data_IF_089241523174
#
_entry.id   IF_089241523174
#
_cell.length_a   1.000
_cell.length_b   1.000
_cell.length_c   1.000
_cell.angle_alpha   90.00
_cell.angle_beta   90.00
_cell.angle_gamma   90.00
#
_symmetry.space_group_name_H-M   'P 1'
#
loop_
_entity.id
_entity.type
_entity.pdbx_description
1 polymer ?
#
# COMPACT_ATOMS: atom_id res chain seq x y z
N UNK A 1 -16.96 -13.18 1.20
CA UNK A 1 -16.86 -12.50 -0.04
C UNK A 1 -18.37 -11.80 0.08
N UNK A 2 -17.97 -10.28 -0.47
CA UNK A 2 -19.25 -9.74 -0.58
C UNK A 2 -18.45 -8.73 -1.84
N UNK A 3 -20.21 -8.53 -2.56
CA UNK A 3 -19.78 -7.55 -3.81
C UNK A 3 -20.64 -6.42 -3.38
N UNK A 4 -19.83 -5.51 -3.99
CA UNK A 4 -19.83 -3.50 -4.10
C UNK A 4 -19.37 -3.06 -5.27
N UNK A 5 -19.96 -1.62 -5.10
CA UNK A 5 -19.45 -0.87 -6.50
C UNK A 5 -18.14 -0.40 -6.33
N UNK A 6 -17.39 -0.48 -7.53
CA UNK A 6 -15.99 0.22 -7.60
C UNK A 6 -15.55 0.46 -8.44
N UNK A 7 -15.44 1.69 -8.81
CA UNK A 7 -15.20 2.54 -9.86
C UNK A 7 -13.67 2.29 -10.39
N UNK A 8 -13.47 2.26 -12.01
CA UNK A 8 -12.56 1.93 -12.85
C UNK A 8 -12.61 3.11 -13.86
N UNK A 9 -11.29 3.89 -14.28
CA UNK A 9 -11.03 4.56 -15.27
C UNK A 9 -11.93 3.58 -16.97
N UNK A 10 -12.89 4.29 -16.66
CA UNK A 10 -13.92 3.71 -18.24
C UNK A 10 -12.77 3.85 -19.59
N UNK A 11 -12.77 3.24 -20.62
CA UNK A 11 -12.25 2.88 -22.16
C UNK A 11 -11.89 4.40 -22.72
N UNK A 12 -11.06 5.01 -22.56
CA UNK A 12 -10.86 6.25 -23.27
C UNK A 12 -9.88 6.28 -24.28
N UNK A 13 -9.99 7.10 -25.90
CA UNK A 13 -9.04 7.74 -26.59
C UNK A 13 -7.82 8.65 -26.06
N UNK A 14 -8.29 9.66 -25.00
CA UNK A 14 -6.61 10.36 -24.01
C UNK A 14 -6.25 9.67 -23.24
N UNK A 15 -5.38 10.02 -23.15
CA UNK A 15 -4.55 9.08 -21.78
C UNK A 15 -4.44 10.15 -20.60
N UNK A 16 -5.09 9.27 -19.12
CA UNK A 16 -5.46 9.81 -18.10
C UNK A 16 -4.55 10.33 -17.84
N UNK A 17 -5.12 11.60 -17.06
CA UNK A 17 -4.42 12.71 -16.74
C UNK A 17 -5.04 13.58 -15.18
N UNK A 18 -3.94 13.36 -14.19
CA UNK A 18 -4.35 14.13 -13.16
C UNK A 18 -3.02 15.40 -12.50
N UNK A 19 -3.41 16.10 -12.22
CA UNK A 19 -2.85 17.75 -11.50
C UNK A 19 -3.27 18.09 -10.18
N UNK A 20 -2.36 18.04 -9.68
CA UNK A 20 -2.36 18.81 -8.39
C UNK A 20 -1.83 20.28 -8.39
N UNK A 21 -3.24 20.47 -7.88
CA UNK A 21 -3.38 22.13 -7.96
C UNK A 21 -3.72 22.53 -9.50
N UNK A 22 -4.38 22.48 -10.63
CA UNK A 22 -4.69 22.94 -11.75
C UNK A 22 -4.20 24.06 -11.93
N UNK A 23 -3.62 25.53 -12.98
CA UNK A 23 -3.68 26.44 -12.69
C UNK A 23 -5.35 26.92 -13.50
N UNK A 24 -6.22 28.02 -13.15
CA UNK A 24 -7.25 28.27 -13.74
C UNK A 24 -7.72 27.74 -15.39
N UNK A 25 -8.70 27.22 -15.33
CA UNK A 25 -9.02 26.55 -16.76
C UNK A 25 -8.65 25.48 -17.53
N UNK A 26 -7.69 24.72 -16.07
CA UNK A 26 -6.93 23.45 -16.46
C UNK A 26 -7.69 22.29 -15.66
N UNK A 27 -8.34 21.55 -16.44
CA UNK A 27 -8.99 20.77 -15.92
C UNK A 27 -8.24 19.56 -14.67
N UNK A 28 -8.39 19.44 -13.58
CA UNK A 28 -8.00 18.60 -12.21
C UNK A 28 -8.05 17.48 -12.92
N UNK A 29 -8.68 16.80 -13.47
CA UNK A 29 -8.65 15.65 -14.23
C UNK A 29 -9.06 15.14 -15.36
N UNK A 30 -8.78 14.28 -16.45
CA UNK A 30 -9.33 14.21 -17.72
C UNK A 30 -10.24 12.70 -17.77
N UNK A 31 -10.34 12.31 -16.77
CA UNK A 31 -10.83 10.62 -16.15
C UNK A 31 -12.17 10.63 -16.30
N UNK A 32 -13.32 9.85 -17.08
CA UNK A 32 -14.20 9.32 -16.62
C UNK A 32 -14.47 7.94 -16.03
N UNK A 33 -14.91 7.69 -15.03
CA UNK A 33 -15.11 6.74 -14.32
C UNK A 33 -16.35 5.64 -14.51
N UNK A 34 -16.33 4.57 -14.38
CA UNK A 34 -16.96 3.50 -14.55
C UNK A 34 -17.31 2.68 -13.72
N UNK A 35 -18.65 2.76 -12.78
CA UNK A 35 -18.74 1.57 -11.69
C UNK A 35 -19.20 0.14 -12.53
N UNK A 36 -18.67 -0.78 -11.87
CA UNK A 36 -18.60 -2.18 -12.01
C UNK A 36 -18.80 -2.86 -10.15
N UNK A 37 -19.23 -4.09 -9.97
CA UNK A 37 -20.22 -5.14 -9.37
C UNK A 37 -19.06 -5.55 -9.30
N UNK A 38 -18.05 -5.34 -8.36
CA UNK A 38 -16.73 -6.57 -8.03
C UNK A 38 -17.04 -7.73 -6.67
N UNK A 39 -16.78 -8.44 -6.97
CA UNK A 39 -16.45 -9.60 -5.69
C UNK A 39 -15.08 -9.21 -4.81
N UNK A 40 -15.63 -8.70 -3.75
CA UNK A 40 -14.68 -8.30 -2.57
C UNK A 40 -14.21 -9.96 -1.86
N UNK A 41 -13.11 -9.83 -1.36
CA UNK A 41 -12.47 -11.04 -0.74
C UNK A 41 -11.54 -10.38 0.19
N UNK A 42 -11.56 -11.00 1.70
CA UNK A 42 -10.46 -11.25 2.84
C UNK A 42 -9.27 -11.65 2.16
N UNK A 43 -8.42 -10.77 2.04
CA UNK A 43 -7.16 -11.19 1.63
C UNK A 43 -6.11 -11.64 2.49
N UNK A 44 -6.33 -12.02 3.69
CA UNK A 44 -6.04 -12.84 5.33
C UNK A 44 -6.09 -14.15 4.98
N UNK A 45 -7.38 -14.78 4.51
CA UNK A 45 -8.09 -16.05 3.94
C UNK A 45 -8.38 -16.80 2.51
N UNK A 46 -7.49 -16.02 1.79
CA UNK A 46 -7.42 -16.05 0.16
C UNK A 46 -6.15 -17.64 0.32
N UNK A 47 -6.55 -18.44 -0.04
CA UNK A 47 -5.95 -20.12 -0.73
C UNK A 47 -5.72 -20.28 -2.18
N UNK A 48 -4.45 -20.29 -2.59
CA UNK A 48 -3.70 -20.33 -2.01
C UNK A 48 -3.12 -18.63 -1.28
N UNK A 49 -2.34 -18.53 -0.72
CA UNK A 49 -2.15 -17.14 -0.29
C UNK A 49 -1.74 -16.21 -1.43
N UNK A 50 -1.71 -14.99 -1.22
CA UNK A 50 -1.13 -14.40 -2.21
C UNK A 50 0.26 -14.40 -2.44
N UNK A 51 1.06 -14.25 -3.58
CA UNK A 51 2.38 -13.98 -3.15
C UNK A 51 2.71 -13.05 -4.01
N UNK A 52 3.84 -11.83 -4.20
CA UNK A 52 4.12 -11.13 -4.62
C UNK A 52 4.40 -11.29 -6.29
N UNK A 53 4.95 -12.68 -6.63
CA UNK A 53 5.29 -12.63 -8.11
C UNK A 53 3.32 -12.89 -9.32
N UNK A 54 2.25 -13.29 -8.16
CA UNK A 54 1.39 -13.67 -9.17
C UNK A 54 0.39 -12.20 -8.96
N UNK A 55 0.26 -11.67 -7.60
CA UNK A 55 -0.26 -10.91 -7.29
C UNK A 55 0.11 -9.10 -7.03
N UNK A 56 1.15 -9.40 -6.85
CA UNK A 56 1.88 -7.71 -6.87
C UNK A 56 1.69 -7.54 -5.05
N UNK A 57 1.29 -8.20 -4.34
CA UNK A 57 1.84 -8.05 -2.88
C UNK A 57 1.61 -9.71 -1.90
N UNK A 58 2.22 -9.74 -1.25
CA UNK A 58 2.22 -10.73 -0.28
C UNK A 58 1.66 -10.61 1.43
N UNK A 59 1.29 -11.31 2.27
CA UNK A 59 0.74 -10.94 3.31
C UNK A 59 2.04 -11.48 4.22
N UNK A 60 3.06 -11.59 5.16
CA UNK A 60 3.86 -12.24 5.84
C UNK A 60 3.46 -11.69 7.96
N UNK A 61 3.83 -12.58 7.89
CA UNK A 61 3.77 -12.33 9.52
C UNK A 61 5.27 -11.76 9.71
N UNK A 62 5.47 -11.06 10.97
CA UNK A 62 6.20 -10.64 11.65
C UNK A 62 6.35 -9.88 12.74
N UNK A 63 6.83 -10.67 13.68
CA UNK A 63 6.58 -9.59 15.00
C UNK A 63 8.23 -9.00 15.15
N UNK A 64 8.06 -7.66 15.49
CA UNK A 64 8.89 -6.98 15.98
C UNK A 64 9.64 -7.17 17.06
N UNK A 65 10.98 -7.19 17.90
CA UNK A 65 11.13 -6.95 18.94
C UNK A 65 11.45 -5.31 19.46
N UNK A 66 10.53 -4.51 18.90
CA UNK A 66 10.40 -2.91 19.22
C UNK A 66 8.78 -2.74 19.96
N UNK A 67 9.15 -2.57 21.53
CA UNK A 67 7.98 -2.58 22.25
C UNK A 67 7.02 -1.29 21.89
N UNK A 68 7.85 -0.17 21.81
CA UNK A 68 6.67 0.78 21.12
C UNK A 68 7.50 1.70 20.31
N UNK A 69 6.49 1.26 19.37
CA UNK A 69 6.28 2.15 17.34
C UNK A 69 6.31 3.94 17.50
N UNK A 70 6.28 4.04 18.80
CA UNK A 70 6.18 5.70 19.01
C UNK A 70 7.59 6.24 19.28
N UNK A 71 8.29 5.36 19.44
CA UNK A 71 9.64 6.12 19.67
C UNK A 71 10.47 5.55 18.79
N UNK A 72 10.77 6.99 18.05
CA UNK A 72 11.64 6.95 16.53
C UNK A 72 12.96 6.32 16.69
N UNK A 73 13.74 6.26 17.88
CA UNK A 73 15.27 6.30 18.02
C UNK A 73 14.91 4.30 18.00
N UNK A 74 13.94 3.77 18.70
CA UNK A 74 13.33 2.24 18.36
C UNK A 74 13.12 1.89 16.55
N UNK A 75 12.20 2.77 16.02
CA UNK A 75 12.19 2.50 14.50
C UNK A 75 13.42 2.36 13.71
N UNK A 76 14.18 3.56 14.24
CA UNK A 76 15.40 3.37 13.20
C UNK A 76 16.01 2.97 13.32
N UNK A 77 16.58 2.27 14.98
CA UNK A 77 18.11 1.77 15.35
C UNK A 77 17.49 0.43 15.17
N UNK A 78 16.58 -0.16 15.15
CA UNK A 78 15.88 -1.27 15.12
C UNK A 78 15.15 -2.34 14.37
N UNK A 79 13.66 -1.22 14.15
CA UNK A 79 12.31 -2.23 13.20
C UNK A 79 12.91 -1.96 11.96
N UNK A 80 13.86 -0.33 11.49
CA UNK A 80 14.43 -0.34 9.86
C UNK A 80 15.15 -2.06 9.59
N UNK A 81 16.23 -2.40 10.61
CA UNK A 81 16.88 -3.63 10.14
C UNK A 81 16.34 -4.89 9.86
N UNK A 82 15.19 -4.82 10.88
CA UNK A 82 14.23 -5.91 10.86
C UNK A 82 13.49 -5.83 9.75
N UNK A 83 12.79 -5.06 9.32
CA UNK A 83 12.07 -4.40 7.39
C UNK A 83 13.04 -5.13 6.75
N UNK A 84 14.37 -4.58 6.71
CA UNK A 84 15.31 -4.33 5.61
C UNK A 84 15.49 -6.20 5.10
N UNK A 85 15.88 -6.85 6.62
CA UNK A 85 16.15 -8.11 6.70
C UNK A 85 14.54 -9.30 5.92
N UNK A 86 13.45 -8.89 6.74
CA UNK A 86 12.39 -9.19 5.97
C UNK A 86 12.11 -9.01 4.69
N UNK A 87 11.85 -7.42 4.04
CA UNK A 87 11.56 -7.47 2.64
C UNK A 87 12.62 -8.49 1.77
N UNK A 88 14.10 -8.33 1.69
CA UNK A 88 15.36 -9.04 1.40
C UNK A 88 14.95 -10.51 1.13
N UNK A 89 14.50 -11.15 2.43
CA UNK A 89 14.25 -12.45 2.74
C UNK A 89 13.12 -12.90 1.60
N UNK A 90 11.83 -12.33 1.54
CA UNK A 90 11.03 -12.47 0.67
C UNK A 90 10.82 -12.17 -0.78
N UNK A 91 11.50 -11.37 -0.96
CA UNK A 91 11.85 -10.78 -2.35
C UNK A 91 13.01 -11.30 -3.11
N UNK A 92 14.05 -11.83 -2.81
CA UNK A 92 15.26 -12.06 -2.90
C UNK A 92 16.36 -11.08 -3.43
N UNK A 93 15.46 -9.82 -3.28
CA UNK A 93 16.53 -8.09 -3.37
C UNK A 93 18.13 -8.62 -3.31
N UNK A 94 18.94 -7.71 -4.08
CA UNK A 94 20.22 -7.75 -3.93
C UNK A 94 20.28 -6.51 -2.44
N UNK A 95 19.46 -5.46 -2.82
CA UNK A 95 19.82 -4.16 -1.84
C UNK A 95 18.30 -4.24 -1.38
N UNK A 96 18.07 -3.80 0.07
CA UNK A 96 16.69 -3.14 0.35
C UNK A 96 17.65 -1.40 1.50
N UNK A 97 16.62 -0.82 1.43
CA UNK A 97 16.61 0.16 2.23
C UNK A 97 15.62 0.96 3.01
N UNK A 98 15.36 0.82 3.94
CA UNK A 98 13.87 1.28 4.41
C UNK A 98 14.59 3.35 4.75
N UNK A 99 13.28 3.65 4.27
CA UNK A 99 13.26 4.96 4.08
C UNK A 99 12.25 5.43 4.55
N UNK A 100 11.90 6.95 5.07
CA UNK A 100 10.79 7.66 4.99
C UNK A 100 9.33 6.84 5.41
N UNK A 101 9.67 6.75 6.88
CA UNK A 101 8.32 6.35 7.91
C UNK A 101 7.30 7.05 8.28
N UNK A 102 6.16 6.50 8.17
CA UNK A 102 4.82 7.17 8.63
C UNK A 102 4.31 5.88 9.45
N UNK A 103 4.31 6.72 10.71
CA UNK A 103 3.73 5.84 11.75
C UNK A 103 1.72 6.14 11.63
N UNK A 104 1.10 4.48 11.67
CA UNK A 104 0.21 4.84 10.72
C UNK A 104 -0.99 4.16 12.73
N UNK A 105 -1.71 5.12 12.89
CA UNK A 105 -2.05 4.95 14.21
C UNK A 105 -3.72 5.22 13.57
N UNK A 106 -4.55 4.11 14.29
CA UNK A 106 -5.78 4.33 14.12
C UNK A 106 -6.82 5.55 15.37
N UNK A 107 -5.51 5.65 16.64
CA UNK A 107 -5.85 6.56 17.28
C UNK A 107 -5.61 8.01 17.20
N UNK A 108 -6.63 8.66 17.42
CA UNK A 108 -7.14 10.24 16.96
C UNK A 108 -5.72 11.14 17.56
N UNK A 109 -5.03 10.20 18.37
CA UNK A 109 -3.77 10.75 19.26
C UNK A 109 -2.89 10.44 18.66
N UNK A 110 -2.28 11.17 17.93
CA UNK A 110 -1.09 10.66 17.46
C UNK A 110 0.21 11.30 17.61
N UNK A 111 -0.41 11.44 19.28
CA UNK A 111 0.02 12.62 20.56
C UNK A 111 -1.29 13.55 20.55
#
# INVERSE_FOLDING_TARGET
MLKAPINFIALMDEKPTYHMDPPPGVPEENVTYEEHIVAIRNARQISPTASLDREGFELVNHQTDVSNLYDINAIHDTYYGELETLVKQVTDAKRVVAFDWNIRSSDAHGT
#
